data_IF_291042952624
#
_entry.id   IF_291042952624
#
_cell.length_a   1.000
_cell.length_b   1.000
_cell.length_c   1.000
_cell.angle_alpha   90.00
_cell.angle_beta   90.00
_cell.angle_gamma   90.00
#
_symmetry.space_group_name_H-M   'P 1'
#
loop_
_entity.id
_entity.type
_entity.pdbx_description
1 polymer ?
#
# COMPACT_ATOMS: atom_id res chain seq x y z
N UNK A 1 0.21 -3.62 5.25
CA UNK A 1 -0.14 -3.73 3.40
C UNK A 1 -1.29 -4.07 3.52
N UNK A 2 -3.04 -3.68 3.65
CA UNK A 2 -3.93 -4.10 3.03
C UNK A 2 -4.92 -3.16 2.51
N UNK A 3 -6.14 -4.12 1.86
CA UNK A 3 -6.89 -3.39 0.52
C UNK A 3 -7.67 -2.67 1.89
N UNK A 4 -8.60 -1.70 1.46
CA UNK A 4 -9.44 -0.54 2.34
C UNK A 4 -10.63 -0.26 1.19
N UNK A 5 -11.84 -0.81 1.63
CA UNK A 5 -12.78 -0.57 0.89
C UNK A 5 -13.41 0.49 0.53
N UNK A 6 -14.21 1.64 -0.51
CA UNK A 6 -14.66 2.91 -0.62
C UNK A 6 -15.05 3.44 1.00
N UNK A 7 -15.87 2.41 1.95
CA UNK A 7 -16.10 3.08 3.11
C UNK A 7 -15.27 3.13 4.19
N UNK A 8 -14.31 3.22 3.96
CA UNK A 8 -12.96 3.25 4.56
C UNK A 8 -13.13 1.54 5.31
N UNK A 9 -13.91 0.56 5.32
CA UNK A 9 -13.14 -0.24 5.82
C UNK A 9 -12.18 -1.05 5.37
N UNK A 10 -11.15 -1.24 6.43
CA UNK A 10 -9.79 -2.04 6.05
C UNK A 10 -10.13 -3.63 6.46
N UNK A 11 -9.61 -4.11 5.30
CA UNK A 11 -9.49 -5.60 5.40
C UNK A 11 -8.53 -6.28 6.08
N UNK A 12 -8.03 -7.57 6.22
CA UNK A 12 -6.85 -8.11 6.55
C UNK A 12 -5.39 -7.44 5.78
N UNK A 13 -4.09 -7.42 6.76
CA UNK A 13 -3.31 -7.15 6.03
C UNK A 13 -2.50 -8.74 5.19
N UNK A 14 -2.35 -8.41 4.01
CA UNK A 14 -1.55 -9.74 2.78
C UNK A 14 -0.51 -9.34 2.95
N UNK A 15 -0.07 -8.24 2.79
CA UNK A 15 1.32 -8.05 3.32
C UNK A 15 2.12 -6.80 4.54
N UNK A 16 3.19 -7.64 5.07
CA UNK A 16 3.74 -7.02 6.14
C UNK A 16 5.03 -7.34 5.72
N UNK A 17 6.06 -6.24 6.24
CA UNK A 17 7.88 -6.59 6.41
C UNK A 17 8.00 -5.71 7.73
N UNK A 18 9.02 -6.20 8.43
CA UNK A 18 9.90 -5.95 9.26
C UNK A 18 11.29 -5.47 9.07
N UNK A 19 11.66 -4.82 9.18
CA UNK A 19 12.92 -3.90 8.86
C UNK A 19 14.11 -3.44 9.87
N UNK A 20 15.34 -3.82 10.38
CA UNK A 20 16.48 -3.42 11.37
C UNK A 20 16.97 -2.88 10.86
N UNK A 21 17.75 -1.62 10.92
CA UNK A 21 18.57 -0.49 10.36
C UNK A 21 19.37 0.40 11.15
N UNK A 22 20.37 0.39 11.06
CA UNK A 22 21.26 1.90 11.24
C UNK A 22 21.61 2.73 10.33
N UNK A 23 21.21 3.71 10.74
CA UNK A 23 20.75 5.12 9.76
C UNK A 23 21.94 5.85 10.63
N UNK A 24 23.12 5.94 9.44
CA UNK A 24 24.24 6.90 10.49
C UNK A 24 23.23 8.31 9.98
N UNK A 25 24.52 9.78 10.70
CA UNK A 25 23.48 10.96 10.92
C UNK A 25 23.25 11.53 9.82
N UNK A 26 22.42 11.96 9.16
CA UNK A 26 22.56 12.88 7.87
C UNK A 26 22.12 11.87 6.88
N UNK A 27 21.86 10.84 6.73
CA UNK A 27 22.00 10.16 5.66
C UNK A 27 20.33 9.83 6.08
N UNK A 28 19.99 9.17 4.53
CA UNK A 28 18.57 8.80 4.06
C UNK A 28 19.20 7.61 3.64
N UNK A 29 17.53 6.63 4.39
CA UNK A 29 17.57 5.01 3.86
C UNK A 29 16.20 4.48 2.69
N UNK A 30 16.30 4.35 1.95
CA UNK A 30 15.35 3.90 1.35
C UNK A 30 14.51 2.48 1.78
N UNK A 31 13.25 2.04 2.14
CA UNK A 31 12.82 0.58 2.03
C UNK A 31 12.00 0.87 0.95
N UNK A 32 12.84 -0.69 0.13
CA UNK A 32 10.94 -0.54 -0.77
C UNK A 32 10.49 -2.04 -0.62
N UNK A 33 9.15 -2.19 -0.38
CA UNK A 33 8.42 -2.84 -0.60
C UNK A 33 7.71 -3.73 -1.97
N UNK A 34 8.27 -4.24 -2.71
CA UNK A 34 7.91 -4.67 -4.18
C UNK A 34 6.47 -5.49 -4.39
N UNK A 35 5.28 -5.40 -4.46
CA UNK A 35 3.54 -5.70 -4.47
C UNK A 35 3.40 -6.05 -6.00
N UNK A 36 3.59 -7.45 -6.38
CA UNK A 36 2.89 -8.16 -7.76
C UNK A 36 1.44 -7.98 -7.60
N UNK A 37 1.10 -8.18 -9.03
CA UNK A 37 -0.30 -8.18 -8.89
C UNK A 37 -1.06 -9.06 -8.45
N UNK A 38 -0.78 -10.36 -8.74
CA UNK A 38 -1.08 -11.72 -7.76
C UNK A 38 -1.12 -11.06 -6.41
N UNK A 39 -0.28 -11.10 -5.95
CA UNK A 39 -0.74 -10.75 -4.56
C UNK A 39 -1.76 -9.59 -4.36
N UNK A 40 -1.52 -8.49 -5.13
CA UNK A 40 -2.96 -7.62 -4.27
C UNK A 40 -4.42 -7.92 -4.75
N UNK A 41 -3.91 -8.56 -6.27
CA UNK A 41 -5.41 -8.89 -6.70
C UNK A 41 -6.37 -9.37 -6.30
N UNK A 42 -6.35 -11.14 -5.12
CA UNK A 42 -7.30 -11.02 -4.86
C UNK A 42 -8.11 -10.49 -3.70
N UNK A 43 -7.45 -9.35 -2.87
CA UNK A 43 -7.78 -8.45 -2.00
C UNK A 43 -8.63 -7.21 -2.02
N UNK A 44 -8.71 -6.55 -3.87
CA UNK A 44 -8.83 -5.48 -4.00
C UNK A 44 -10.16 -5.67 -5.28
N UNK A 45 -11.23 -5.47 -4.78
CA UNK A 45 -12.75 -5.06 -5.18
C UNK A 45 -13.06 -4.20 -6.17
N UNK A 46 -14.14 -3.86 -6.13
CA UNK A 46 -14.32 -2.61 -7.32
C UNK A 46 -14.06 -1.53 -6.46
N UNK A 47 -13.81 -0.34 -6.88
CA UNK A 47 -13.77 1.11 -5.99
C UNK A 47 -12.70 0.86 -4.77
N UNK A 48 -11.92 -0.56 -4.58
CA UNK A 48 -11.01 -0.48 -3.38
C UNK A 48 -9.54 0.10 -3.77
N UNK A 49 -8.97 0.45 -2.50
CA UNK A 49 -7.45 0.92 -2.19
C UNK A 49 -6.84 -0.11 -1.77
N UNK A 50 -6.03 0.49 -1.99
CA UNK A 50 -4.42 -0.20 -1.26
C UNK A 50 -4.17 0.79 0.15
N UNK A 51 -3.98 0.64 1.31
CA UNK A 51 -3.64 1.07 2.61
C UNK A 51 -2.17 0.84 2.84
N UNK A 52 -1.03 1.74 2.22
CA UNK A 52 0.45 1.38 3.62
C UNK A 52 0.33 2.01 4.28
N UNK A 53 0.58 1.36 5.66
CA UNK A 53 0.74 1.73 6.70
C UNK A 53 2.50 1.18 7.00
N UNK A 54 3.03 2.21 7.38
CA UNK A 54 4.44 2.18 8.07
C UNK A 54 4.75 3.19 9.40
N UNK A 55 5.41 2.38 10.18
CA UNK A 55 5.71 2.51 11.92
C UNK A 55 6.96 2.42 11.82
N UNK A 56 7.47 2.94 12.88
CA UNK A 56 8.84 3.20 12.78
C UNK A 56 9.06 3.15 13.84
N UNK A 57 10.13 2.81 15.11
CA UNK A 57 10.45 2.83 16.77
C UNK A 57 12.02 3.19 15.98
N UNK A 58 12.45 4.46 16.69
CA UNK A 58 13.80 5.23 17.11
C UNK A 58 14.29 4.02 18.10
N UNK A 59 15.40 3.32 18.29
CA UNK A 59 15.59 2.64 19.61
C UNK A 59 16.32 3.07 20.66
N UNK A 60 17.21 4.29 20.17
CA UNK A 60 18.29 5.60 20.98
C UNK A 60 17.51 6.21 21.70
N UNK A 61 16.32 6.76 20.75
CA UNK A 61 15.25 7.98 21.91
C UNK A 61 14.28 7.65 22.06
N UNK A 62 13.53 6.38 21.77
CA UNK A 62 12.49 6.29 21.99
C UNK A 62 11.53 6.54 20.99
N UNK A 63 11.54 6.96 20.31
CA UNK A 63 10.72 8.19 19.44
C UNK A 63 10.18 6.80 18.73
N UNK A 64 8.97 7.34 18.53
CA UNK A 64 8.02 6.47 17.34
C UNK A 64 7.50 7.58 16.27
N UNK A 65 6.96 6.70 15.07
CA UNK A 65 7.30 7.53 13.53
C UNK A 65 5.95 6.91 12.97
N UNK A 66 4.86 7.14 12.35
CA UNK A 66 4.14 6.61 12.00
C UNK A 66 3.30 7.48 10.66
N UNK A 67 2.74 7.07 9.73
CA UNK A 67 2.52 7.47 7.95
C UNK A 67 1.85 6.35 7.43
N UNK A 68 0.60 6.82 6.83
CA UNK A 68 0.00 5.87 5.82
C UNK A 68 -0.32 6.54 4.48
N UNK A 69 -0.09 5.61 3.32
CA UNK A 69 -0.58 6.04 2.36
C UNK A 69 -1.64 5.52 1.42
N UNK A 70 -2.43 5.82 1.26
CA UNK A 70 -3.62 5.54 0.02
C UNK A 70 -3.32 5.32 -1.45
N UNK A 71 -3.43 4.45 -1.91
CA UNK A 71 -3.23 4.36 -3.06
C UNK A 71 -4.09 3.76 -3.84
N UNK A 72 -5.04 4.54 -4.34
CA UNK A 72 -5.83 3.81 -5.46
C UNK A 72 -5.75 3.68 -7.22
N UNK A 73 -6.13 2.32 -7.08
CA UNK A 73 -5.57 1.59 -8.37
C UNK A 73 -7.14 2.36 -9.83
N UNK A 74 -6.22 2.29 -11.07
CA UNK A 74 -7.17 2.91 -11.89
C UNK A 74 -7.47 1.75 -12.35
N UNK A 75 -8.78 1.25 -13.06
CA UNK A 75 -9.33 0.84 -13.58
C UNK A 75 -9.22 0.78 -15.32
N UNK A 76 -8.67 0.58 -16.22
CA UNK A 76 -9.18 1.00 -17.54
C UNK A 76 -10.14 1.18 -17.71
N UNK A 77 -10.76 2.28 -18.93
CA UNK A 77 -11.71 2.74 -19.67
C UNK A 77 -11.87 1.58 -20.64
N UNK A 78 -13.00 1.01 -20.69
CA UNK A 78 -13.51 -0.16 -21.55
C UNK A 78 -14.59 0.79 -22.27
N UNK A 79 -14.19 1.24 -24.30
CA UNK A 79 -15.36 1.71 -24.62
C UNK A 79 -15.80 0.95 -25.46
N UNK A 80 -17.04 0.34 -25.71
CA UNK A 80 -17.82 -0.56 -26.63
C UNK A 80 -18.56 0.27 -27.37
N UNK A 81 -18.34 -0.14 -28.67
CA UNK A 81 -19.04 0.52 -29.83
C UNK A 81 -19.81 -0.54 -30.64
N UNK A 82 -21.44 -0.18 -30.61
CA UNK A 82 -22.38 -1.07 -31.75
C UNK A 82 -22.04 -0.75 -33.09
N UNK A 83 -21.71 -1.34 -34.08
CA UNK A 83 -22.06 -1.17 -35.82
C UNK A 83 -23.63 -1.17 -35.67
N UNK A 84 -24.61 -0.75 -36.39
CA UNK A 84 -25.63 -0.88 -37.22
C UNK A 84 -25.43 -2.12 -38.76
N UNK A 85 -26.40 -3.25 -38.79
CA UNK A 85 -26.11 -3.75 -40.09
C UNK A 85 -25.89 -3.04 -41.20
#
# INVERSE_FOLDING_TARGET
LCAVQYTGVAGAAFRQEQHSRTLPPGQEEAVAMTVTYGEYRPHVGDRAALKLTVAAGVQESGQVLAKELLVRLHTPELTLTVTAP
#
